data_IF_601417695514
#
_entry.id   IF_601417695514
#
_cell.length_a   1.000
_cell.length_b   1.000
_cell.length_c   1.000
_cell.angle_alpha   90.00
_cell.angle_beta   90.00
_cell.angle_gamma   90.00
#
_symmetry.space_group_name_H-M   'P 1'
#
loop_
_entity.id
_entity.type
_entity.pdbx_description
1 polymer ?
#
# COMPACT_ATOMS: atom_id res chain seq x y z
N UNK A 1 -18.13 -5.41 11.29
CA UNK A 1 -16.59 -5.80 11.56
C UNK A 1 -15.53 -5.28 11.86
N UNK A 2 -14.70 -5.64 12.68
CA UNK A 2 -13.72 -4.93 13.21
C UNK A 2 -12.62 -5.66 12.43
N UNK A 3 -11.15 -5.01 11.93
CA UNK A 3 -10.03 -5.74 11.55
C UNK A 3 -8.78 -5.60 11.81
N UNK A 4 -9.62 -6.15 13.65
CA UNK A 4 -8.26 -6.58 14.51
C UNK A 4 -7.53 -7.97 13.84
N UNK A 5 -5.87 -7.58 14.07
CA UNK A 5 -5.58 -8.66 14.28
C UNK A 5 -5.20 -8.93 12.64
N UNK A 6 -5.59 -8.15 11.81
CA UNK A 6 -5.59 -8.38 10.29
C UNK A 6 -4.43 -7.70 9.87
N UNK A 7 -3.71 -7.88 8.63
CA UNK A 7 -2.46 -6.99 8.40
C UNK A 7 -3.05 -5.81 7.35
N UNK A 8 -2.52 -4.73 7.74
CA UNK A 8 -2.87 -3.47 6.65
C UNK A 8 -2.14 -3.64 5.94
N UNK A 9 -2.78 -3.53 4.54
CA UNK A 9 -2.12 -3.27 3.68
C UNK A 9 -1.60 -1.84 2.79
N UNK A 10 -2.98 -0.92 2.99
CA UNK A 10 -3.17 0.14 3.19
C UNK A 10 -3.35 1.03 4.10
N UNK A 11 -2.65 2.04 4.87
CA UNK A 11 -3.69 2.99 5.51
C UNK A 11 -3.43 4.57 4.68
N UNK A 12 -5.34 4.38 4.91
CA UNK A 12 -5.39 5.78 4.16
C UNK A 12 -7.09 6.30 4.14
N UNK A 13 -6.88 7.66 4.31
CA UNK A 13 -8.37 8.17 4.24
C UNK A 13 -8.58 9.06 3.21
N UNK A 14 -9.72 9.30 2.60
CA UNK A 14 -10.13 10.45 2.36
C UNK A 14 -11.26 11.40 2.87
N UNK A 15 -10.46 12.52 2.86
CA UNK A 15 -10.85 13.45 3.69
C UNK A 15 -12.19 14.46 3.05
N UNK A 16 -13.12 15.50 3.60
CA UNK A 16 -14.44 15.67 3.10
C UNK A 16 -14.12 16.32 1.93
N UNK A 17 -13.20 16.73 1.63
CA UNK A 17 -13.14 17.85 0.42
C UNK A 17 -12.42 17.12 -0.92
N UNK A 18 -12.29 16.01 -0.36
CA UNK A 18 -11.63 14.85 -1.72
C UNK A 18 -10.25 14.57 -1.67
N UNK A 19 -9.64 14.92 -0.77
CA UNK A 19 -8.14 14.84 -0.81
C UNK A 19 -8.00 13.14 0.02
N UNK A 20 -7.07 12.73 -1.06
CA UNK A 20 -6.80 11.17 -0.55
C UNK A 20 -5.50 11.52 0.27
N UNK A 21 -5.51 10.62 1.39
CA UNK A 21 -4.30 11.15 2.59
C UNK A 21 -3.83 9.37 3.08
N UNK A 22 -2.26 9.11 2.64
CA UNK A 22 -2.40 8.01 3.01
C UNK A 22 -0.63 7.97 3.57
N UNK A 23 -0.58 7.31 4.75
CA UNK A 23 0.52 6.83 5.41
C UNK A 23 1.20 5.41 4.83
N UNK A 24 2.89 5.77 4.52
CA UNK A 24 3.32 4.64 3.72
C UNK A 24 3.74 3.47 4.48
N UNK A 25 4.56 4.44 5.63
CA UNK A 25 5.41 3.41 6.18
C UNK A 25 5.63 3.86 8.15
N UNK A 26 5.87 3.13 8.92
CA UNK A 26 5.87 3.69 10.11
C UNK A 26 6.42 4.67 10.06
N UNK A 27 5.67 5.85 11.15
CA UNK A 27 5.69 6.62 11.67
C UNK A 27 5.41 8.16 10.52
N UNK A 28 4.93 7.19 9.14
CA UNK A 28 5.01 8.02 8.18
C UNK A 28 3.72 8.93 8.27
N UNK A 29 3.58 10.56 8.77
CA UNK A 29 3.27 11.29 9.62
C UNK A 29 2.58 12.28 8.44
N UNK A 30 1.14 11.80 7.94
CA UNK A 30 0.42 12.89 6.75
C UNK A 30 -0.48 13.59 7.73
N UNK A 31 -0.54 15.28 7.12
CA UNK A 31 -1.79 16.28 7.33
C UNK A 31 -2.23 16.73 6.33
N UNK A 32 -3.34 17.52 6.68
CA UNK A 32 -3.87 18.11 5.52
C UNK A 32 -5.33 19.00 6.01
N UNK A 33 -4.99 20.01 6.00
CA UNK A 33 -6.01 21.02 5.94
C UNK A 33 -7.23 20.93 5.15
N UNK A 34 -7.87 20.53 5.60
CA UNK A 34 -9.73 20.15 4.93
C UNK A 34 -10.18 21.49 4.48
N UNK A 35 -10.62 21.58 3.19
CA UNK A 35 -10.98 22.95 2.98
C UNK A 35 -12.53 23.33 3.21
N UNK A 36 -13.51 22.10 2.99
CA UNK A 36 -14.85 21.86 3.21
C UNK A 36 -15.33 22.24 4.94
N UNK A 37 -14.37 21.72 5.68
CA UNK A 37 -14.47 21.66 7.24
C UNK A 37 -13.89 22.85 7.88
N UNK A 38 -13.10 23.27 7.49
CA UNK A 38 -11.50 23.86 8.11
C UNK A 38 -10.55 22.74 8.79
N UNK A 39 -10.86 22.34 9.43
CA UNK A 39 -10.28 20.97 10.44
C UNK A 39 -8.91 20.20 9.50
N UNK A 40 -7.95 19.57 10.36
CA UNK A 40 -6.92 19.16 10.28
C UNK A 40 -7.11 17.56 10.18
N UNK A 41 -6.88 17.07 9.28
CA UNK A 41 -6.63 15.56 9.53
C UNK A 41 -5.66 15.06 9.42
N UNK A 42 -5.48 13.88 10.06
CA UNK A 42 -4.20 13.24 10.53
C UNK A 42 -4.40 11.58 10.09
N UNK A 43 -3.19 11.29 9.50
CA UNK A 43 -2.83 9.79 9.39
C UNK A 43 -1.74 9.43 9.38
N UNK A 44 -1.24 8.47 10.21
CA UNK A 44 0.05 7.55 10.86
C UNK A 44 0.20 6.46 10.88
N UNK A 45 1.36 6.17 10.97
CA UNK A 45 1.43 4.53 11.32
C UNK A 45 1.68 3.63 10.28
N UNK A 46 2.18 3.75 8.86
CA UNK A 46 1.70 2.95 7.68
C UNK A 46 0.83 1.60 7.76
N UNK A 47 1.73 0.72 7.98
CA UNK A 47 1.00 -0.72 7.89
C UNK A 47 1.59 -1.03 9.07
N UNK A 48 2.10 -0.81 10.23
CA UNK A 48 2.16 -1.20 11.87
C UNK A 48 0.89 -0.70 12.55
N UNK A 49 0.48 0.56 12.21
CA UNK A 49 -0.92 1.38 13.02
C UNK A 49 -2.08 2.10 12.34
N UNK A 50 -2.90 2.23 13.11
CA UNK A 50 -3.75 3.29 12.26
C UNK A 50 -3.51 4.50 13.08
N UNK A 51 -3.07 5.77 12.93
CA UNK A 51 -3.49 6.63 14.09
C UNK A 51 -3.87 7.68 13.07
N UNK A 52 -5.05 8.16 13.47
CA UNK A 52 -6.07 9.32 13.28
C UNK A 52 -6.11 10.08 13.87
N UNK A 53 -6.58 11.57 13.57
CA UNK A 53 -7.26 12.67 14.35
C UNK A 53 -8.39 12.09 14.90
N UNK A 54 -9.16 12.42 15.45
CA UNK A 54 -10.93 12.44 15.86
C UNK A 54 -11.25 14.35 15.04
N UNK A 55 -12.10 14.26 14.28
CA UNK A 55 -12.70 14.91 13.56
C UNK A 55 -14.33 15.41 13.93
N UNK A 56 -14.98 16.13 13.59
CA UNK A 56 -16.49 16.52 13.47
C UNK A 56 -17.03 15.97 12.54
N UNK A 57 -16.56 16.11 11.43
CA UNK A 57 -17.14 15.25 10.47
C UNK A 57 -15.61 14.28 10.07
N UNK A 58 -16.64 13.11 10.13
CA UNK A 58 -15.35 12.09 9.46
C UNK A 58 -14.96 12.04 8.64
N UNK A 59 -13.67 11.19 8.34
CA UNK A 59 -12.90 11.12 6.81
C UNK A 59 -13.53 9.46 6.48
N UNK A 60 -13.26 9.68 5.21
CA UNK A 60 -13.83 7.86 4.62
C UNK A 60 -12.45 7.34 4.65
N UNK A 61 -12.74 6.05 5.60
CA UNK A 61 -11.56 4.99 5.36
C UNK A 61 -11.64 4.51 3.84
N UNK A 62 -10.08 4.74 3.77
CA UNK A 62 -9.65 4.00 2.33
C UNK A 62 -8.37 3.14 2.41
N UNK A 63 -8.92 2.04 3.88
CA UNK A 63 -7.59 1.34 4.10
C UNK A 63 -8.07 -0.01 3.50
N UNK A 64 -7.17 -0.42 3.13
CA UNK A 64 -7.11 -2.00 2.82
C UNK A 64 -6.14 -3.16 3.80
N UNK A 65 -6.85 -4.10 3.54
CA UNK A 65 -6.62 -5.49 4.79
C UNK A 65 -6.04 -6.86 3.66
N UNK A 66 -5.03 -7.66 4.61
CA UNK A 66 -4.60 -8.72 3.81
C UNK A 66 -6.53 -9.64 2.94
N UNK A 67 -7.05 -9.79 3.64
CA UNK A 67 -8.37 -9.97 3.77
C UNK A 67 -9.35 -9.75 2.55
N UNK A 68 -8.96 -8.23 2.18
CA UNK A 68 -9.99 -7.73 0.73
C UNK A 68 -9.66 -8.40 -0.76
N UNK A 69 -10.31 -8.37 -1.29
CA UNK A 69 -10.25 -9.15 -2.52
C UNK A 69 -8.58 -9.10 -3.60
N UNK A 70 -8.36 -9.49 -3.92
CA UNK A 70 -6.79 -9.62 -4.50
C UNK A 70 -6.75 -8.50 -5.77
N UNK A 71 -7.71 -8.17 -6.55
CA UNK A 71 -7.80 -7.16 -7.42
C UNK A 71 -7.63 -5.54 -6.30
N UNK A 72 -8.16 -5.62 -5.51
CA UNK A 72 -7.89 -4.53 -4.30
C UNK A 72 -6.44 -4.26 -4.20
N UNK A 73 -5.80 -5.35 -3.17
CA UNK A 73 -4.81 -5.64 -2.93
C UNK A 73 -3.77 -5.18 -3.90
N UNK A 74 -3.46 -5.41 -5.02
CA UNK A 74 -2.32 -5.35 -6.01
C UNK A 74 -2.67 -3.88 -6.45
N UNK A 75 -3.64 -2.89 -6.51
CA UNK A 75 -3.50 -1.63 -6.63
C UNK A 75 -3.28 -0.70 -6.00
N UNK A 76 -2.98 -1.45 -4.35
CA UNK A 76 -2.32 -0.24 -3.30
C UNK A 76 -1.14 -0.77 -2.42
N UNK A 77 -0.92 -2.34 -2.46
CA UNK A 77 0.05 -2.72 -2.18
C UNK A 77 1.31 -2.14 -2.71
N UNK A 78 2.43 -2.05 -2.23
CA UNK A 78 3.64 -0.61 -2.58
C UNK A 78 4.82 -1.45 -2.13
N UNK A 79 5.85 -1.55 -3.19
CA UNK A 79 7.23 -2.33 -2.77
C UNK A 79 8.37 -0.98 -2.67
N UNK A 80 8.93 -0.70 -1.70
CA UNK A 80 9.78 0.46 -1.86
C UNK A 80 10.75 0.02 -2.39
N UNK A 81 11.44 0.16 -3.69
CA UNK A 81 12.57 0.46 -4.39
C UNK A 81 13.51 0.88 -4.81
N UNK A 82 14.79 0.81 -4.48
CA UNK A 82 15.51 1.40 -4.31
C UNK A 82 16.72 1.49 -5.55
N UNK A 83 15.80 0.79 -6.95
CA UNK A 83 16.28 0.82 -8.51
C UNK A 83 17.55 -0.13 -8.21
N UNK A 84 17.92 -0.19 -9.44
CA UNK A 84 19.13 -0.87 -9.56
C UNK A 84 20.81 -0.01 -9.28
N UNK A 85 21.53 -0.88 -9.01
CA UNK A 85 22.59 0.36 -8.37
C UNK A 85 22.06 1.29 -7.32
N UNK A 86 20.97 1.21 -6.74
CA UNK A 86 20.98 2.15 -5.85
C UNK A 86 20.53 3.76 -6.63
N UNK A 87 19.89 3.34 -7.26
CA UNK A 87 19.70 4.72 -8.34
C UNK A 87 18.50 5.64 -7.57
N UNK A 88 17.23 5.15 -6.79
CA UNK A 88 16.71 5.77 -5.90
C UNK A 88 17.03 6.00 -4.39
N UNK A 89 18.59 5.69 -4.24
CA UNK A 89 18.72 5.88 -2.84
C UNK A 89 19.04 7.23 -2.55
N UNK A 90 18.97 7.96 -1.23
CA UNK A 90 18.65 6.83 -0.05
C UNK A 90 17.18 6.67 0.31
N UNK A 91 16.17 7.39 -0.21
CA UNK A 91 15.03 7.49 0.01
C UNK A 91 13.72 6.20 -0.86
N UNK A 92 14.76 5.94 -2.06
CA UNK A 92 13.76 4.62 -2.66
C UNK A 92 12.61 5.45 -3.76
N UNK A 93 11.69 4.46 -4.11
CA UNK A 93 10.57 5.04 -4.56
C UNK A 93 9.08 3.91 -4.19
N UNK A 94 8.30 3.96 -3.68
CA UNK A 94 6.98 3.04 -3.79
C UNK A 94 6.54 2.88 -5.12
N UNK A 95 6.79 1.56 -5.02
CA UNK A 95 6.10 1.31 -6.61
C UNK A 95 4.85 -0.20 -6.26
N UNK A 96 3.44 0.60 -7.04
CA UNK A 96 2.49 -0.63 -6.46
C UNK A 96 2.57 -1.88 -7.40
N UNK A 97 2.06 -2.93 -6.63
CA UNK A 97 2.25 -4.31 -7.40
C UNK A 97 1.72 -4.27 -8.68
N UNK A 98 0.60 -4.01 -8.92
CA UNK A 98 0.02 -4.06 -10.22
C UNK A 98 0.96 -3.41 -11.54
N UNK A 99 1.96 -2.33 -10.89
CA UNK A 99 2.89 -1.68 -11.80
C UNK A 99 4.78 -1.89 -11.56
N UNK A 100 4.67 -2.78 -10.74
CA UNK A 100 5.88 -3.77 -10.98
C UNK A 100 6.13 -4.42 -12.13
N UNK A 101 7.16 -4.16 -12.36
CA UNK A 101 7.86 -5.19 -13.91
C UNK A 101 7.72 -6.94 -13.54
N UNK A 102 7.45 -7.72 -14.54
CA UNK A 102 7.60 -8.73 -14.01
C UNK A 102 8.62 -9.52 -13.30
N UNK A 103 9.72 -9.19 -14.36
CA UNK A 103 11.64 -9.62 -14.29
C UNK A 103 11.57 -9.07 -12.84
N UNK A 104 11.17 -7.83 -12.18
CA UNK A 104 11.52 -6.88 -11.11
C UNK A 104 10.96 -7.82 -9.77
N UNK A 105 9.55 -8.67 -10.00
CA UNK A 105 8.94 -9.63 -8.64
C UNK A 105 10.01 -10.72 -9.17
N UNK A 106 10.10 -10.89 -10.35
CA UNK A 106 11.22 -12.65 -10.21
C UNK A 106 11.92 -12.00 -9.42
N UNK A 107 13.25 -11.74 -9.49
CA UNK A 107 14.36 -10.87 -8.91
C UNK A 107 13.96 -10.72 -7.38
N UNK A 108 13.07 -9.84 -6.66
CA UNK A 108 12.20 -10.13 -5.95
C UNK A 108 12.16 -11.27 -5.23
N UNK A 109 11.69 -12.27 -5.74
CA UNK A 109 11.31 -13.92 -4.94
C UNK A 109 12.74 -14.47 -4.73
N UNK A 110 13.71 -14.29 -5.88
CA UNK A 110 14.98 -15.01 -5.81
C UNK A 110 15.95 -14.50 -4.59
N UNK A 111 15.86 -12.92 -4.86
CA UNK A 111 16.97 -12.32 -4.05
C UNK A 111 16.72 -11.69 -2.52
N UNK A 112 15.38 -11.64 -2.41
CA UNK A 112 14.84 -10.95 -0.76
C UNK A 112 14.17 -12.23 0.02
N UNK A 113 15.21 -12.95 0.64
CA UNK A 113 14.90 -14.02 1.45
C UNK A 113 14.46 -13.38 2.92
N UNK A 114 13.92 -12.33 3.30
CA UNK A 114 13.26 -11.78 4.20
C UNK A 114 11.96 -12.11 4.39
N UNK A 115 11.20 -11.90 2.72
CA UNK A 115 9.76 -12.27 2.59
C UNK A 115 9.78 -13.31 2.80
N UNK A 116 10.42 -14.56 2.61
CA UNK A 116 10.08 -15.67 2.62
C UNK A 116 9.51 -16.67 3.75
N UNK A 117 8.30 -17.60 3.30
CA UNK A 117 6.97 -17.92 4.53
C UNK A 117 6.33 -16.48 4.95
N UNK A 118 6.07 -15.21 4.63
CA UNK A 118 5.67 -14.28 4.78
C UNK A 118 4.43 -14.21 3.83
N UNK A 119 3.49 -12.92 4.00
CA UNK A 119 2.37 -12.31 3.35
C UNK A 119 2.78 -11.95 1.60
N UNK A 120 3.90 -11.52 1.86
CA UNK A 120 4.31 -10.44 0.50
C UNK A 120 5.40 -11.54 -0.24
N UNK A 121 5.71 -12.47 0.36
CA UNK A 121 6.07 -13.77 -1.36
C UNK A 121 4.48 -14.48 -1.61
N UNK A 122 3.85 -14.45 -0.72
CA UNK A 122 2.15 -14.77 -1.48
C UNK A 122 1.63 -13.95 -2.46
N UNK A 123 1.38 -12.76 -2.01
CA UNK A 123 1.56 -11.43 -2.56
C UNK A 123 2.19 -11.23 -4.01
N UNK A 124 3.57 -11.73 -3.74
CA UNK A 124 4.21 -11.47 -5.69
C UNK A 124 3.86 -13.15 -6.69
N UNK A 125 3.87 -13.85 -5.91
CA UNK A 125 3.58 -15.15 -6.36
C UNK A 125 2.07 -15.24 -7.10
N UNK A 126 1.33 -14.36 -6.13
CA UNK A 126 -0.22 -14.26 -6.44
C UNK A 126 -0.68 -13.13 -7.91
N UNK A 127 0.62 -11.77 -8.14
CA UNK A 127 0.59 -11.29 -8.70
C UNK A 127 0.86 -11.98 -10.09
N UNK A 128 2.28 -12.46 -10.35
CA UNK A 128 2.36 -13.34 -11.36
C UNK A 128 1.21 -14.17 -11.84
N UNK A 129 0.81 -15.01 -10.86
CA UNK A 129 -0.67 -16.14 -11.52
C UNK A 129 -1.56 -15.01 -12.07
N UNK A 130 -1.81 -14.09 -10.93
CA UNK A 130 -2.88 -13.23 -11.94
C UNK A 130 -2.60 -12.53 -13.54
N UNK A 131 -1.16 -12.16 -13.70
CA UNK A 131 -0.85 -11.78 -15.13
C UNK A 131 -0.75 -12.74 -16.05
N UNK A 132 -0.85 -13.92 -15.61
CA UNK A 132 -0.62 -15.48 -16.49
C UNK A 132 -2.00 -15.40 -16.56
N UNK A 133 -2.84 -15.59 -16.29
CA UNK A 133 -4.57 -15.89 -16.50
C UNK A 133 -5.15 -14.55 -17.24
N UNK A 134 -4.53 -13.42 -16.49
CA UNK A 134 -4.88 -12.20 -17.58
C UNK A 134 -4.71 -11.59 -18.88
N UNK A 135 -3.16 -11.73 -18.69
CA UNK A 135 -2.63 -11.24 -19.76
C UNK A 135 -2.30 -11.83 -21.25
N UNK A 136 -2.58 -13.27 -21.21
CA UNK A 136 -1.93 -14.11 -22.10
C UNK A 136 -3.19 -14.23 -23.08
N UNK A 137 -4.35 -13.97 -22.57
CA UNK A 137 -5.43 -13.81 -23.80
C UNK A 137 -5.38 -12.57 -24.57
N UNK A 138 -4.80 -11.58 -23.91
CA UNK A 138 -4.64 -10.29 -25.07
C UNK A 138 -2.99 -10.53 -26.16
N UNK A 139 -3.00 -11.54 -25.61
CA UNK A 139 -1.21 -11.74 -26.26
C UNK A 139 -1.54 -11.86 -28.16
#
# INVERSE_FOLDING_TARGET
>A
MTHKNETIICNAIMTPDGTYLRSYHRHDYKEHLDKLTGEVFIVDGGNDYLRRSVNTTPATSMDVYLSDPFETIRRNFVWKSYGKNGEHSPHGIYIYLCKMDTDHIHAILETQHHIKGNYVEDLMKQELAYRKENYVLQG
#
